data_IF_674679696332
#
_entry.id   IF_674679696332
#
_cell.length_a   1.000
_cell.length_b   1.000
_cell.length_c   1.000
_cell.angle_alpha   90.00
_cell.angle_beta   90.00
_cell.angle_gamma   90.00
#
_symmetry.space_group_name_H-M   'P 1'
#
loop_
_entity.id
_entity.type
_entity.pdbx_description
1 polymer ?
#
# COMPACT_ATOMS: atom_id res chain seq x y z
N UNK A 1 22.49 -17.33 -23.68
CA UNK A 1 21.86 -16.14 -22.62
C UNK A 1 20.92 -16.53 -22.91
N UNK A 2 20.25 -17.74 -21.78
CA UNK A 2 18.73 -17.67 -21.96
C UNK A 2 18.07 -17.20 -21.14
N UNK A 3 17.05 -16.46 -21.60
CA UNK A 3 15.75 -15.92 -20.95
C UNK A 3 15.04 -16.74 -19.80
N UNK A 4 15.66 -16.55 -18.84
CA UNK A 4 14.46 -17.60 -17.81
C UNK A 4 13.23 -16.54 -17.98
N UNK A 5 12.60 -16.75 -18.10
CA UNK A 5 11.14 -16.56 -17.63
C UNK A 5 10.47 -17.04 -16.91
N UNK A 6 10.79 -16.74 -15.75
CA UNK A 6 9.90 -17.68 -14.33
C UNK A 6 8.88 -17.21 -14.59
N UNK A 7 7.69 -17.54 -14.99
CA UNK A 7 6.45 -17.17 -15.41
C UNK A 7 5.57 -16.69 -13.90
N UNK A 8 5.83 -16.01 -13.19
CA UNK A 8 5.44 -15.31 -12.19
C UNK A 8 4.38 -14.39 -12.73
N UNK A 9 3.27 -15.16 -12.39
CA UNK A 9 2.24 -13.98 -12.46
C UNK A 9 2.15 -12.85 -11.18
N UNK A 10 2.47 -11.57 -11.80
CA UNK A 10 2.83 -10.44 -11.14
C UNK A 10 1.58 -10.09 -11.22
N UNK A 11 1.20 -9.89 -9.56
CA UNK A 11 0.02 -9.31 -9.19
C UNK A 11 0.16 -7.19 -8.89
N UNK A 12 -0.91 -6.70 -9.46
CA UNK A 12 -0.35 -5.31 -9.18
C UNK A 12 -1.76 -4.39 -8.18
N UNK A 13 -1.36 -4.41 -7.03
CA UNK A 13 -2.14 -3.40 -6.17
C UNK A 13 -2.09 -1.97 -6.42
N UNK A 14 -3.06 -1.41 -6.60
CA UNK A 14 -3.17 -0.16 -6.74
C UNK A 14 -4.41 0.65 -6.04
N UNK A 15 -4.12 1.71 -5.92
CA UNK A 15 -4.66 2.59 -5.04
C UNK A 15 -4.63 4.40 -4.49
N UNK A 16 -5.61 4.63 -4.47
CA UNK A 16 -5.37 6.13 -4.35
C UNK A 16 -5.06 6.70 -2.37
N UNK A 17 -4.49 7.27 -2.14
CA UNK A 17 -4.16 8.49 -0.83
C UNK A 17 -4.41 9.35 -1.00
N UNK A 18 -4.83 10.55 0.12
CA UNK A 18 -4.79 11.41 0.28
C UNK A 18 -3.71 11.59 1.91
N UNK A 19 -2.46 12.28 2.12
CA UNK A 19 -1.94 12.12 3.20
C UNK A 19 -1.51 13.61 3.84
N UNK A 20 -2.69 14.99 3.62
CA UNK A 20 -2.42 16.08 4.31
C UNK A 20 -2.25 16.25 5.91
N UNK A 21 -1.50 17.01 6.04
CA UNK A 21 -0.94 17.34 7.72
C UNK A 21 0.22 17.41 8.68
N UNK A 22 0.07 18.32 9.09
CA UNK A 22 1.76 17.89 10.00
C UNK A 22 2.20 16.57 10.72
N UNK A 23 1.30 16.19 10.63
CA UNK A 23 0.48 14.87 12.30
C UNK A 23 -0.43 13.22 11.68
N UNK A 24 -0.03 13.01 9.87
CA UNK A 24 -1.13 12.09 9.52
C UNK A 24 -0.82 10.90 9.97
N UNK A 25 0.55 10.31 10.35
CA UNK A 25 0.62 9.14 10.39
C UNK A 25 1.69 8.45 9.79
N UNK A 26 1.38 7.04 9.67
CA UNK A 26 1.35 5.78 8.66
C UNK A 26 0.66 5.26 7.96
N UNK A 27 0.72 5.37 6.58
CA UNK A 27 -0.33 4.15 5.78
C UNK A 27 0.62 3.04 5.89
N UNK A 28 0.43 1.88 5.64
CA UNK A 28 1.22 0.83 5.21
C UNK A 28 0.26 -0.77 4.59
N UNK A 29 0.70 -1.28 3.47
CA UNK A 29 -0.24 -2.39 2.73
C UNK A 29 0.66 -3.48 3.33
N UNK A 30 -0.29 -4.50 3.60
CA UNK A 30 0.47 -5.76 3.86
C UNK A 30 -0.20 -6.61 3.02
N UNK A 31 0.86 -8.32 2.45
CA UNK A 31 0.17 -9.07 2.07
C UNK A 31 -0.23 -9.90 3.02
N UNK A 32 -0.75 -10.73 3.23
CA UNK A 32 -1.49 -11.65 4.01
C UNK A 32 -1.47 -13.42 3.08
N UNK A 33 -0.92 -14.00 3.72
CA UNK A 33 -1.80 -15.65 3.31
C UNK A 33 -1.63 -16.20 4.59
N UNK A 34 -0.66 -17.23 4.96
CA UNK A 34 -0.10 -18.07 5.49
C UNK A 34 1.04 -16.96 6.40
N UNK A 35 1.38 -16.31 6.42
CA UNK A 35 2.14 -15.25 6.78
C UNK A 35 1.71 -13.90 6.48
N UNK A 36 1.89 -12.69 7.36
CA UNK A 36 1.65 -11.37 6.28
C UNK A 36 3.47 -10.26 6.72
N UNK A 37 3.27 -9.48 5.17
CA UNK A 37 4.56 -9.17 4.82
C UNK A 37 4.10 -7.92 4.57
N UNK A 38 4.57 -6.62 5.13
CA UNK A 38 4.74 -4.98 4.16
C UNK A 38 4.97 -5.09 3.41
N UNK A 39 4.21 -4.57 2.03
CA UNK A 39 4.35 -4.77 0.87
C UNK A 39 4.85 -3.42 0.59
N UNK A 40 4.09 -2.32 1.31
CA UNK A 40 3.99 -0.92 0.82
C UNK A 40 4.26 -0.07 2.19
N UNK A 41 4.42 0.96 2.21
CA UNK A 41 4.61 2.00 3.24
C UNK A 41 4.70 3.21 2.95
N UNK A 42 4.22 4.28 3.79
CA UNK A 42 4.56 6.02 3.64
C UNK A 42 4.05 6.67 5.15
N UNK A 43 4.66 6.87 5.50
CA UNK A 43 4.50 7.89 6.65
C UNK A 43 5.01 9.50 6.32
N UNK A 44 4.27 10.22 6.91
CA UNK A 44 3.95 11.93 7.03
C UNK A 44 2.83 12.24 6.01
N UNK A 45 2.83 13.44 6.00
CA UNK A 45 1.84 14.26 5.02
C UNK A 45 2.75 14.58 3.87
N UNK A 46 1.88 14.75 2.52
CA UNK A 46 2.33 14.92 1.26
C UNK A 46 1.96 16.86 1.20
N UNK A 47 1.69 16.81 -0.40
CA UNK A 47 0.99 18.15 -0.47
C UNK A 47 -0.32 17.96 -0.71
N UNK A 48 -1.53 18.47 -0.41
CA UNK A 48 -2.73 18.64 -0.48
C UNK A 48 -3.41 18.33 -1.74
N UNK A 49 -2.91 16.88 -1.98
CA UNK A 49 -4.06 16.72 -3.16
C UNK A 49 -3.77 14.99 -2.85
N UNK A 50 -4.69 14.55 -4.07
CA UNK A 50 -4.38 13.04 -4.00
C UNK A 50 -3.47 11.91 -4.75
N UNK A 51 -2.79 10.78 -4.32
CA UNK A 51 -1.78 10.54 -4.80
C UNK A 51 -2.22 8.97 -5.29
N UNK A 52 -1.42 8.24 -6.71
CA UNK A 52 -1.66 7.18 -6.78
C UNK A 52 -0.91 6.11 -6.04
N UNK A 53 -0.73 5.09 -5.50
CA UNK A 53 0.03 4.44 -4.64
C UNK A 53 0.08 2.95 -5.60
N UNK A 54 1.02 2.32 -6.11
CA UNK A 54 1.12 0.98 -6.63
C UNK A 54 1.87 -0.01 -5.81
N UNK A 55 1.64 -1.27 -6.11
CA UNK A 55 2.64 -2.02 -5.61
C UNK A 55 2.33 -3.92 -6.18
N UNK A 56 3.42 -4.24 -6.64
CA UNK A 56 3.24 -5.09 -7.47
C UNK A 56 3.75 -5.99 -6.51
N UNK A 57 3.12 -7.52 -6.47
CA UNK A 57 3.84 -8.64 -5.19
C UNK A 57 3.25 -10.15 -6.02
N UNK A 58 3.73 -10.97 -5.66
CA UNK A 58 3.66 -12.57 -6.86
C UNK A 58 3.56 -13.70 -5.84
N UNK A 59 1.79 -13.83 -5.75
CA UNK A 59 1.51 -14.97 -4.74
C UNK A 59 -0.12 -15.22 -6.09
N UNK A 60 0.09 -16.99 -6.04
CA UNK A 60 -1.18 -17.36 -7.11
C UNK A 60 -2.03 -18.23 -6.17
N UNK A 61 -1.87 -18.06 -4.69
CA UNK A 61 -3.06 -18.58 -4.07
C UNK A 61 -3.89 -17.76 -3.36
N UNK A 62 -4.94 -17.79 -2.74
CA UNK A 62 -5.70 -17.31 -2.01
C UNK A 62 -5.25 -16.15 -0.75
N UNK A 63 -5.12 -15.12 -0.99
CA UNK A 63 -4.27 -13.83 -0.01
C UNK A 63 -5.59 -12.84 0.42
N UNK A 64 -4.87 -11.84 1.44
CA UNK A 64 -5.28 -10.75 1.25
C UNK A 64 -4.74 -9.65 1.53
N UNK A 65 -4.97 -8.30 0.88
CA UNK A 65 -4.14 -7.01 1.02
C UNK A 65 -4.83 -6.80 2.28
N UNK A 66 -4.06 -6.01 3.08
CA UNK A 66 -4.90 -5.41 4.39
C UNK A 66 -3.89 -4.07 4.28
N UNK A 67 -4.81 -3.20 4.23
CA UNK A 67 -4.16 -1.99 4.87
C UNK A 67 -4.40 -1.31 6.02
N UNK A 68 -3.40 -0.78 6.85
CA UNK A 68 -3.51 -0.42 7.67
C UNK A 68 -3.05 1.11 8.04
N UNK A 69 -3.71 1.97 9.04
CA UNK A 69 -3.42 3.00 9.25
C UNK A 69 -2.93 3.50 10.78
N UNK A 70 -1.67 3.57 10.94
CA UNK A 70 -1.20 4.30 12.56
C UNK A 70 -1.36 5.65 12.20
N UNK A 71 -2.25 6.23 13.53
CA UNK A 71 -2.45 7.25 13.35
C UNK A 71 -1.01 7.99 14.48
N UNK A 72 -1.00 9.48 13.65
CA UNK A 72 0.19 10.72 14.04
C UNK A 72 -0.23 10.92 15.95
N UNK A 73 0.83 11.27 16.43
CA UNK A 73 0.48 11.89 17.74
C UNK A 73 -1.08 12.94 18.36
N UNK A 74 -0.70 13.53 17.34
CA UNK A 74 -1.80 14.90 17.28
C UNK A 74 -3.05 14.38 16.70
N UNK A 75 -4.32 15.48 16.61
CA UNK A 75 -5.05 15.63 15.74
C UNK A 75 -5.15 16.22 14.48
N UNK A 76 -3.74 16.66 14.11
CA UNK A 76 -3.57 17.20 12.97
C UNK A 76 -3.58 16.55 11.42
N UNK A 77 -4.25 16.33 10.81
CA UNK A 77 -4.33 15.54 9.57
C UNK A 77 -5.09 14.07 9.57
N UNK A 78 -5.12 13.35 8.62
CA UNK A 78 -5.66 11.99 8.06
C UNK A 78 -5.57 11.07 7.14
N UNK A 79 -5.71 9.99 6.81
CA UNK A 79 -5.40 8.95 5.71
C UNK A 79 -6.39 8.86 5.44
N UNK A 80 -7.11 9.30 4.19
CA UNK A 80 -8.15 9.05 3.33
C UNK A 80 -7.93 7.88 1.84
N UNK A 81 -8.14 6.90 2.09
CA UNK A 81 -8.20 5.72 0.89
C UNK A 81 -8.82 5.53 -0.05
N UNK A 82 -9.62 5.37 -1.52
CA UNK A 82 -10.43 5.16 -2.18
C UNK A 82 -9.99 4.58 -3.47
N UNK A 83 -10.80 4.25 -4.34
CA UNK A 83 -10.31 3.60 -5.89
C UNK A 83 -9.57 2.39 -5.86
N UNK A 84 -9.46 1.37 -5.13
CA UNK A 84 -8.92 -0.17 -5.26
C UNK A 84 -8.99 -0.80 -6.31
N UNK A 85 -7.56 -1.00 -6.61
CA UNK A 85 -7.77 -1.83 -8.10
C UNK A 85 -6.49 -2.98 -7.50
N UNK A 86 -6.96 -4.25 -7.65
CA UNK A 86 -6.27 -5.80 -7.97
C UNK A 86 -5.52 -6.37 -9.04
#
# INVERSE_FOLDING_TARGET
MTLDSTNSQSNCFRFWYHMYGSDVGTLNIYLSNSTQSRIWSLSGGRANQWYEGQVSYEINSAHQIIIEGIRGKDFMGGISVDDLTF
#
